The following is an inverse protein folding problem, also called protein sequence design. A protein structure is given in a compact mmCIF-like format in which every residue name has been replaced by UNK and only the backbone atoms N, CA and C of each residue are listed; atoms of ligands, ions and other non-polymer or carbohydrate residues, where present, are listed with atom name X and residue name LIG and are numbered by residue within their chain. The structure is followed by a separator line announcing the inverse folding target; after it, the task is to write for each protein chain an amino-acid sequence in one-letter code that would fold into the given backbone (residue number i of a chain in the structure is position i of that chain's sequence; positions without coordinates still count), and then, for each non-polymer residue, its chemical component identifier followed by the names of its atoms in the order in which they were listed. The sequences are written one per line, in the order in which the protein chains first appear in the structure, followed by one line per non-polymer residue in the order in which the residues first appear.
data_IF_806311319394
#
_entry.id   IF_806311319394
#
_cell.length_a   1.000
_cell.length_b   1.000
_cell.length_c   1.000
_cell.angle_alpha   90.00
_cell.angle_beta   90.00
_cell.angle_gamma   90.00
#
_symmetry.space_group_name_H-M   'P 1'
#
loop_
_entity.id
_entity.type
_entity.pdbx_description
1 polymer ?
#
# COMPACT_ATOMS: atom_id res chain seq x y z
N UNK A 1 13.00 26.58 52.21
CA UNK A 1 12.32 25.03 52.06
C UNK A 1 13.17 23.51 52.58
N UNK A 2 12.56 23.05 53.70
CA UNK A 2 13.30 21.88 53.99
C UNK A 2 13.12 20.85 52.91
N UNK A 3 14.31 19.57 52.70
CA UNK A 3 14.44 19.01 51.99
C UNK A 3 13.42 17.73 51.65
N UNK A 4 12.73 17.84 53.21
CA UNK A 4 11.76 16.93 52.63
C UNK A 4 10.00 17.53 52.29
N UNK A 5 10.41 18.69 51.99
CA UNK A 5 8.94 19.63 51.76
C UNK A 5 9.50 19.06 49.94
N UNK A 6 10.96 19.44 49.84
CA UNK A 6 11.04 19.16 47.69
C UNK A 6 10.99 17.63 48.20
N UNK A 7 11.49 17.22 48.66
CA UNK A 7 11.40 15.67 48.39
C UNK A 7 9.88 15.18 48.22
N UNK A 8 8.86 15.55 48.98
CA UNK A 8 7.58 14.98 49.02
C UNK A 8 6.95 15.80 47.63
N UNK A 9 7.34 16.71 47.34
CA UNK A 9 6.63 17.34 45.27
C UNK A 9 7.38 16.95 44.95
N UNK A 10 8.44 16.67 44.75
CA UNK A 10 9.45 15.66 43.66
C UNK A 10 8.52 14.40 43.86
N UNK A 11 8.33 13.86 44.46
CA UNK A 11 7.35 12.41 44.56
C UNK A 11 6.18 12.79 44.28
N UNK A 12 5.27 13.94 44.21
CA UNK A 12 4.00 13.70 43.99
C UNK A 12 4.01 13.97 42.60
N UNK A 13 4.76 15.29 41.62
CA UNK A 13 5.24 15.37 40.30
C UNK A 13 5.49 13.62 39.87
N UNK A 14 6.28 13.61 39.89
CA UNK A 14 6.51 12.07 39.79
C UNK A 14 5.26 10.63 39.55
N UNK A 15 4.57 10.99 40.86
CA UNK A 15 3.53 10.26 40.64
C UNK A 15 2.77 10.59 39.33
N UNK A 16 2.34 12.25 39.50
CA UNK A 16 1.05 12.51 38.45
C UNK A 16 1.84 12.41 37.26
N UNK A 17 3.12 12.53 37.01
CA UNK A 17 4.01 12.27 35.38
C UNK A 17 3.42 10.35 35.13
N UNK A 18 3.70 10.22 36.11
CA UNK A 18 3.33 8.21 35.82
C UNK A 18 2.31 8.05 35.42
N UNK A 19 1.24 8.62 36.27
CA UNK A 19 -0.23 8.36 36.31
C UNK A 19 -0.53 9.36 34.87
N UNK A 20 -0.40 10.36 34.68
CA UNK A 20 -0.82 11.03 33.18
C UNK A 20 -0.30 9.96 32.13
N UNK A 21 0.99 9.03 32.25
CA UNK A 21 1.70 8.15 30.72
C UNK A 21 1.03 7.06 30.92
N UNK A 22 0.52 6.58 32.19
CA UNK A 22 -0.31 5.47 32.29
C UNK A 22 -1.73 5.57 31.52
N UNK A 23 -2.53 6.63 31.62
CA UNK A 23 -3.15 7.35 31.44
C UNK A 23 -3.53 7.19 29.51
N UNK A 24 -2.77 8.02 29.41
CA UNK A 24 -2.13 8.18 27.65
C UNK A 24 -1.96 7.26 27.17
N UNK A 25 -1.44 5.85 27.44
CA UNK A 25 -1.11 4.47 27.21
C UNK A 25 -2.25 3.60 26.80
N UNK A 26 -3.28 3.75 28.06
CA UNK A 26 -4.60 2.67 28.19
C UNK A 26 -5.67 3.50 27.30
N UNK A 27 -5.70 5.18 26.82
CA UNK A 27 -6.46 6.02 25.52
C UNK A 27 -5.71 5.23 24.27
N UNK A 28 -4.47 5.32 24.12
CA UNK A 28 -4.17 4.82 23.06
C UNK A 28 -4.01 3.39 22.54
N UNK A 29 -4.27 2.43 23.78
CA UNK A 29 -4.08 1.22 23.37
C UNK A 29 -5.98 0.72 23.04
N UNK A 30 -6.96 1.53 23.74
CA UNK A 30 -8.34 1.22 23.39
C UNK A 30 -8.75 1.81 22.19
N UNK A 31 -7.85 3.43 21.48
CA UNK A 31 -8.41 3.35 20.36
C UNK A 31 -8.00 2.61 19.48
N UNK A 32 -6.49 2.52 19.58
CA UNK A 32 -6.21 1.83 18.32
C UNK A 32 -6.42 0.38 18.24
N UNK A 33 -7.14 -0.58 19.15
CA UNK A 33 -7.70 -2.01 18.96
C UNK A 33 -9.60 -1.21 19.08
N UNK A 34 -9.70 -0.40 18.68
CA UNK A 34 -11.01 -0.24 18.66
C UNK A 34 -11.67 0.99 17.46
N UNK A 35 -11.97 0.13 16.35
CA UNK A 35 -12.29 1.35 15.28
C UNK A 35 -13.46 2.17 15.32
N UNK A 36 -14.57 1.52 15.94
CA UNK A 36 -15.73 2.20 16.31
C UNK A 36 -14.94 3.43 17.25
N UNK A 37 -14.66 3.60 18.32
CA UNK A 37 -13.64 4.21 19.20
C UNK A 37 -13.22 5.69 18.15
N UNK A 38 -12.28 4.84 17.28
CA UNK A 38 -11.44 5.87 16.29
C UNK A 38 -12.51 7.04 15.56
N UNK A 39 -13.29 5.81 14.92
CA UNK A 39 -14.60 6.48 13.64
C UNK A 39 -15.26 7.56 14.33
N UNK A 40 -15.45 7.48 15.53
CA UNK A 40 -16.21 8.59 16.42
C UNK A 40 -15.57 9.57 16.57
N UNK A 41 -14.25 9.80 16.62
CA UNK A 41 -13.45 11.14 16.80
C UNK A 41 -13.24 12.01 15.23
N UNK A 42 -13.57 13.09 15.62
CA UNK A 42 -13.06 14.17 14.35
C UNK A 42 -11.69 13.65 13.20
N UNK A 43 -11.72 13.94 12.47
CA UNK A 43 -10.32 13.41 11.10
C UNK A 43 -9.45 13.64 12.06
N UNK A 44 -8.81 15.32 12.39
CA UNK A 44 -7.36 16.01 12.56
C UNK A 44 -7.10 14.89 13.89
N UNK A 45 -7.86 14.22 14.95
CA UNK A 45 -7.58 13.35 16.10
C UNK A 45 -7.41 12.11 15.55
N UNK A 46 -8.30 11.67 14.68
CA UNK A 46 -8.21 10.08 14.16
C UNK A 46 -6.75 10.13 13.19
N UNK A 47 -6.61 10.89 12.61
CA UNK A 47 -5.17 10.75 11.84
C UNK A 47 -3.84 10.31 12.69
N UNK A 48 -3.51 11.46 14.04
CA UNK A 48 -3.25 10.71 14.75
C UNK A 48 -2.98 9.05 15.63
N UNK A 49 -4.13 8.51 15.63
CA UNK A 49 -4.74 6.99 16.04
C UNK A 49 -3.71 6.42 14.88
N UNK A 50 -4.16 6.96 13.56
CA UNK A 50 -3.86 5.99 12.58
C UNK A 50 -2.61 5.52 12.03
N UNK A 51 -1.78 6.99 12.68
CA UNK A 51 -0.23 7.43 12.88
C UNK A 51 0.20 5.87 13.92
N UNK A 52 -0.23 6.04 14.71
CA UNK A 52 -0.02 5.31 16.28
C UNK A 52 -0.68 3.59 15.54
N UNK A 53 -1.86 3.40 15.05
CA UNK A 53 -2.07 2.22 14.99
C UNK A 53 -1.05 1.31 13.90
N UNK A 54 -0.70 2.16 12.42
CA UNK A 54 -0.05 2.01 11.47
C UNK A 54 1.25 1.29 11.98
N UNK A 55 2.05 2.27 12.90
CA UNK A 55 3.34 1.86 13.29
C UNK A 55 3.43 0.64 14.30
N UNK A 56 2.86 0.40 15.06
CA UNK A 56 2.88 0.21 16.36
C UNK A 56 1.92 -1.19 16.58
N UNK A 57 0.97 -1.70 15.59
CA UNK A 57 0.00 -2.56 15.92
C UNK A 57 -0.50 -2.83 14.41
N UNK A 58 -0.67 -2.37 13.34
CA UNK A 58 -1.00 -2.90 11.76
C UNK A 58 0.18 -4.29 11.99
N UNK A 59 -0.49 -5.61 11.57
CA UNK A 59 0.27 -6.51 10.21
C UNK A 59 0.27 -6.35 8.88
N UNK A 60 1.49 -6.76 8.55
CA UNK A 60 2.09 -6.32 7.06
C UNK A 60 2.00 -7.68 6.72
N UNK A 61 0.70 -8.17 5.78
CA UNK A 61 0.59 -9.54 4.56
C UNK A 61 1.67 -9.55 4.31
N UNK A 62 2.48 -9.42 3.80
CA UNK A 62 3.94 -9.17 2.92
C UNK A 62 5.27 -9.99 4.06
N UNK A 63 5.03 -9.96 5.49
CA UNK A 63 5.61 -10.10 6.62
C UNK A 63 4.52 -11.42 7.30
N UNK A 64 3.76 -11.71 6.63
CA UNK A 64 3.16 -12.72 7.65
C UNK A 64 3.37 -14.22 6.62
N UNK A 65 4.45 -15.95 7.35
CA UNK A 65 4.74 -16.48 6.61
C UNK A 65 3.61 -17.62 6.39
N UNK A 66 2.38 -17.45 6.78
CA UNK A 66 1.15 -18.05 6.32
C UNK A 66 1.09 -17.54 5.05
N UNK A 67 1.35 -16.72 4.42
CA UNK A 67 0.40 -15.83 3.29
C UNK A 67 1.57 -15.84 2.18
N UNK A 68 2.87 -15.08 2.74
CA UNK A 68 4.18 -14.96 2.15
C UNK A 68 5.32 -15.92 2.17
N UNK A 69 5.95 -15.85 0.82
CA UNK A 69 7.13 -16.76 1.07
C UNK A 69 8.10 -15.52 0.01
N UNK A 70 9.54 -15.83 0.51
CA UNK A 70 10.31 -15.39 -0.25
C UNK A 70 10.59 -15.69 -1.77
N UNK A 71 10.91 -13.99 -2.61
CA UNK A 71 10.90 -14.55 -3.89
C UNK A 71 12.94 -13.91 -4.25
N UNK A 72 13.70 -14.27 -4.90
CA UNK A 72 15.18 -14.12 -5.29
C UNK A 72 14.51 -12.94 -6.22
N UNK A 73 13.78 -12.85 -7.21
CA UNK A 73 13.64 -11.75 -8.13
C UNK A 73 12.75 -10.04 -7.69
N UNK A 74 12.29 -10.68 -7.07
CA UNK A 74 11.31 -9.83 -6.12
C UNK A 74 10.94 -9.61 -4.54
N UNK A 75 11.94 -9.82 -4.28
CA UNK A 75 12.18 -10.04 -2.56
C UNK A 75 10.95 -10.91 -2.01
N UNK A 76 10.04 -10.72 -2.61
CA UNK A 76 8.79 -11.62 -1.60
C UNK A 76 7.66 -11.96 -3.04
N UNK A 77 6.58 -12.78 -2.93
CA UNK A 77 5.22 -13.11 -3.49
C UNK A 77 4.42 -13.69 -2.88
N UNK A 78 3.11 -13.62 -2.63
CA UNK A 78 2.08 -14.31 -1.94
C UNK A 78 2.19 -16.01 -2.08
N UNK A 79 2.19 -16.40 -1.28
CA UNK A 79 2.14 -17.86 -1.05
C UNK A 79 0.86 -18.71 -1.63
N UNK A 80 1.51 -19.62 -2.92
CA UNK A 80 0.01 -20.52 -3.33
C UNK A 80 -0.93 -21.07 -2.24
N UNK A 81 -1.83 -21.35 -2.31
CA UNK A 81 -3.07 -21.91 -1.66
C UNK A 81 -3.71 -20.83 -0.85
N UNK A 82 -4.12 -21.31 0.66
CA UNK A 82 -5.28 -20.49 1.32
C UNK A 82 -4.31 -19.84 2.70
N UNK A 83 -4.91 -18.48 3.17
CA UNK A 83 -4.45 -17.64 3.96
C UNK A 83 -5.30 -16.74 5.05
N UNK A 84 -5.75 -17.01 6.16
CA UNK A 84 -6.29 -16.00 6.87
C UNK A 84 -5.13 -14.78 7.07
N UNK A 85 -5.36 -13.29 6.71
CA UNK A 85 -4.68 -12.32 7.05
C UNK A 85 -5.98 -11.13 7.97
N UNK A 86 -5.31 -10.80 8.87
CA UNK A 86 -5.90 -10.43 9.96
C UNK A 86 -4.95 -8.98 10.35
N UNK A 87 -6.78 -8.18 10.39
CA UNK A 87 -5.76 -6.93 11.36
C UNK A 87 -7.25 -5.99 12.17
N UNK A 88 -7.29 -4.93 13.23
CA UNK A 88 -8.23 -4.69 14.15
C UNK A 88 -9.52 -4.87 13.57
N UNK A 89 -9.21 -4.25 11.90
CA UNK A 89 -10.99 -3.94 11.38
C UNK A 89 -11.37 -4.86 10.37
N UNK A 90 -10.43 -5.96 10.26
CA UNK A 90 -10.74 -7.49 8.95
C UNK A 90 -9.87 -8.65 9.71
N UNK A 91 -10.90 -9.53 9.12
CA UNK A 91 -10.57 -10.82 8.91
C UNK A 91 -10.71 -11.49 7.16
N UNK A 92 -9.67 -11.76 6.64
CA UNK A 92 -10.45 -11.76 5.29
C UNK A 92 -9.15 -12.94 5.31
N UNK A 93 -9.86 -14.09 4.26
CA UNK A 93 -9.44 -15.25 3.90
C UNK A 93 -9.14 -14.87 1.95
N UNK A 94 -7.34 -14.95 2.36
CA UNK A 94 -6.95 -14.90 0.96
C UNK A 94 -6.67 -15.95 0.25
N UNK A 95 -7.25 -16.20 -1.16
CA UNK A 95 -6.63 -17.32 -1.95
C UNK A 95 -5.94 -16.84 -3.02
N UNK A 96 -4.55 -17.83 -2.95
CA UNK A 96 -3.63 -17.63 -3.72
C UNK A 96 -3.42 -18.95 -4.99
N UNK A 97 -3.32 -17.73 -6.34
CA UNK A 97 -3.26 -18.81 -7.15
C UNK A 97 -1.86 -19.40 -7.52
N UNK A 98 -1.62 -19.89 -8.30
CA UNK A 98 -0.41 -20.52 -8.29
C UNK A 98 1.04 -19.79 -8.73
N UNK A 99 0.84 -18.65 -9.33
CA UNK A 99 1.76 -17.71 -9.46
C UNK A 99 2.02 -16.64 -7.90
N UNK A 100 1.20 -17.28 -7.77
CA UNK A 100 1.77 -16.32 -6.24
C UNK A 100 0.71 -14.58 -5.98
N UNK A 101 -0.55 -14.46 -6.60
CA UNK A 101 -0.86 -13.83 -6.80
C UNK A 101 -2.71 -13.87 -6.63
N UNK A 102 -3.41 -12.84 -5.50
CA UNK A 102 -4.75 -12.53 -4.97
C UNK A 102 -5.23 -13.32 -5.96
N UNK A 103 -5.86 -14.40 -6.87
CA UNK A 103 -7.03 -14.45 -7.63
C UNK A 103 -6.74 -15.94 -7.84
N UNK A 104 -7.80 -16.47 -8.79
CA UNK A 104 -8.13 -17.82 -8.95
C UNK A 104 -6.88 -18.20 -9.95
N UNK A 105 -6.58 -19.34 -10.72
CA UNK A 105 -6.02 -20.07 -11.21
C UNK A 105 -6.35 -19.92 -13.06
N UNK A 106 -7.26 -19.56 -12.99
CA UNK A 106 -8.09 -19.73 -14.41
C UNK A 106 -8.27 -18.61 -14.81
N UNK A 107 -7.91 -17.13 -14.05
CA UNK A 107 -7.71 -15.48 -14.15
C UNK A 107 -5.81 -15.74 -15.07
N UNK A 108 -5.45 -16.60 -14.60
CA UNK A 108 -4.07 -16.64 -15.22
C UNK A 108 -4.06 -16.80 -16.57
N UNK A 109 -5.08 -17.82 -17.62
CA UNK A 109 -5.04 -17.66 -18.69
C UNK A 109 -5.76 -16.86 -19.62
N UNK A 110 -4.50 -16.52 -20.37
CA UNK A 110 -5.14 -15.51 -21.42
C UNK A 110 -6.04 -14.27 -20.57
N UNK A 111 -5.66 -13.45 -19.98
CA UNK A 111 -6.17 -12.68 -19.33
C UNK A 111 -6.36 -11.25 -20.27
N UNK A 112 -7.19 -10.56 -20.68
CA UNK A 112 -7.55 -9.22 -21.39
C UNK A 112 -7.30 -7.99 -20.63
N UNK A 113 -7.45 -8.20 -19.35
CA UNK A 113 -7.13 -6.97 -18.61
C UNK A 113 -5.98 -7.54 -17.33
N UNK A 114 -5.29 -6.58 -17.44
CA UNK A 114 -3.86 -7.24 -16.09
C UNK A 114 -4.06 -5.79 -15.05
N UNK A 115 -4.46 -6.15 -13.41
CA UNK A 115 -4.39 -4.85 -12.92
C UNK A 115 -3.03 -5.17 -12.22
N UNK A 116 -2.02 -4.51 -11.96
CA UNK A 116 -0.90 -4.22 -10.95
C UNK A 116 -1.52 -3.39 -10.21
N UNK A 117 -0.41 -3.15 -9.04
CA UNK A 117 -0.43 -2.26 -8.18
C UNK A 117 0.21 -3.06 -6.95
N UNK A 118 -0.30 -2.24 -5.98
CA UNK A 118 0.22 -2.52 -4.73
C UNK A 118 -0.81 -3.19 -3.43
N UNK A 119 -1.07 -3.00 -2.62
CA UNK A 119 -2.09 -3.21 -1.27
C UNK A 119 -3.30 -3.02 -1.65
N UNK A 120 -3.09 -1.74 -2.68
CA UNK A 120 -4.87 -1.16 -2.94
C UNK A 120 -5.27 -2.11 -3.95
N UNK A 121 -4.66 -2.61 -4.77
CA UNK A 121 -4.50 -3.37 -5.81
C UNK A 121 -4.83 -4.52 -5.75
N UNK A 122 -4.46 -5.33 -5.01
CA UNK A 122 -4.16 -6.61 -4.50
C UNK A 122 -5.60 -6.85 -3.48
N UNK A 123 -6.30 -5.75 -2.98
CA UNK A 123 -7.71 -5.77 -1.85
C UNK A 123 -7.16 -5.68 -0.35
N UNK A 124 -6.67 -5.19 0.10
CA UNK A 124 -6.24 -5.09 1.41
C UNK A 124 -7.35 -5.34 2.19
N UNK A 125 -7.90 -5.90 2.99
CA UNK A 125 -8.57 -6.15 4.30
C UNK A 125 -10.17 -6.54 3.47
N UNK A 126 -10.31 -6.56 2.10
CA UNK A 126 -11.36 -6.82 1.57
C UNK A 126 -11.69 -8.39 1.38
N UNK A 127 -12.87 -9.21 1.16
CA UNK A 127 -12.96 -10.54 0.89
C UNK A 127 -12.59 -10.48 -0.60
N UNK A 128 -12.54 -11.51 -0.99
CA UNK A 128 -11.93 -12.13 -2.52
C UNK A 128 -12.73 -11.23 -3.53
N UNK A 129 -13.93 -11.47 -3.68
CA UNK A 129 -15.08 -11.03 -4.41
C UNK A 129 -15.81 -9.50 -4.56
N UNK A 130 -14.83 -8.93 -3.16
CA UNK A 130 -15.22 -7.20 -3.53
C UNK A 130 -13.70 -6.40 -3.93
N UNK A 131 -12.87 -7.38 -3.92
CA UNK A 131 -11.91 -6.53 -4.61
C UNK A 131 -12.52 -5.77 -5.78
N UNK A 132 -11.39 -4.67 -6.13
CA UNK A 132 -11.55 -4.20 -7.17
C UNK A 132 -11.23 -4.40 -8.82
N UNK A 133 -10.46 -5.74 -8.85
CA UNK A 133 -10.03 -6.68 -10.03
C UNK A 133 -11.65 -7.35 -10.01
N UNK A 134 -12.17 -7.92 -9.10
CA UNK A 134 -13.25 -8.79 -9.44
C UNK A 134 -14.46 -7.64 -9.87
N UNK A 135 -14.95 -6.52 -9.03
CA UNK A 135 -15.84 -5.44 -9.61
C UNK A 135 -15.83 -5.43 -10.78
N UNK A 136 -14.51 -5.02 -11.48
CA UNK A 136 -14.10 -4.64 -12.91
C UNK A 136 -14.31 -6.16 -13.94
N UNK A 137 -14.15 -6.87 -13.32
CA UNK A 137 -14.28 -8.67 -13.80
C UNK A 137 -15.86 -8.59 -13.99
N UNK A 138 -16.77 -8.37 -13.15
CA UNK A 138 -17.75 -8.54 -13.34
C UNK A 138 -18.90 -7.62 -14.07
N UNK A 139 -18.09 -5.80 -14.17
CA UNK A 139 -18.70 -4.99 -14.46
C UNK A 139 -18.61 -4.75 -16.44
N UNK A 140 -17.53 -4.99 -16.94
CA UNK A 140 -17.03 -5.05 -17.83
C UNK A 140 -17.32 -6.09 -19.08
N UNK A 141 -17.25 -7.40 -18.16
CA UNK A 141 -17.08 -8.46 -18.89
C UNK A 141 -16.26 -9.29 -19.07
N UNK A 142 -15.22 -8.38 -19.20
CA UNK A 142 -13.51 -9.25 -19.55
C UNK A 142 -12.96 -10.43 -18.91
N UNK A 143 -12.13 -11.00 -19.00
CA UNK A 143 -11.42 -11.79 -18.29
C UNK A 143 -10.01 -10.77 -17.34
N UNK A 144 -10.32 -10.43 -16.41
CA UNK A 144 -8.95 -9.14 -15.83
C UNK A 144 -8.71 -11.25 -15.11
N UNK A 145 -7.28 -10.28 -14.90
CA UNK A 145 -6.12 -10.94 -13.85
C UNK A 145 -5.74 -9.84 -12.64
N UNK A 146 -6.00 -9.82 -11.41
CA UNK A 146 -5.28 -9.12 -10.49
C UNK A 146 -4.54 -9.63 -9.64
N UNK A 147 -3.03 -8.09 -10.21
CA UNK A 147 -1.29 -8.71 -10.16
C UNK A 147 -1.26 -7.68 -9.26
N UNK A 148 -1.83 -7.06 -7.90
CA UNK A 148 -1.46 -6.74 -7.38
C UNK A 148 -0.96 -7.06 -6.14
N UNK A 149 0.19 -7.10 -5.16
CA UNK A 149 0.64 -7.15 -4.47
C UNK A 149 1.46 -6.02 -3.42
N UNK A 150 0.93 -6.44 -2.07
CA UNK A 150 1.22 -5.64 -1.28
C UNK A 150 2.37 -4.66 -0.88
N UNK A 151 3.07 -3.41 -0.91
CA UNK A 151 3.90 -2.57 -0.45
C UNK A 151 4.96 -3.22 -1.71
N UNK A 152 4.73 -3.59 -2.83
CA UNK A 152 5.34 -3.23 -4.74
C UNK A 152 5.15 -1.77 -5.11
N UNK A 153 6.38 -1.35 -5.16
CA UNK A 153 6.39 0.00 -6.13
C UNK A 153 6.38 -0.58 -7.19
N UNK A 154 6.37 0.92 -8.48
CA UNK A 154 6.30 0.22 -9.85
C UNK A 154 7.04 -0.53 -10.49
N UNK A 155 8.18 -0.99 -10.39
CA UNK A 155 9.50 -1.27 -10.89
C UNK A 155 8.92 -2.58 -10.53
N UNK A 156 9.11 -3.24 -9.16
CA UNK A 156 8.55 -4.67 -8.92
C UNK A 156 7.03 -5.30 -9.63
N UNK A 157 6.09 -4.33 -9.75
CA UNK A 157 4.58 -4.45 -10.97
C UNK A 157 5.28 -4.93 -11.82
N UNK A 158 5.93 -3.90 -12.65
CA UNK A 158 6.03 -4.24 -13.96
C UNK A 158 7.36 -5.62 -14.00
N UNK A 159 7.92 -6.10 -13.16
CA UNK A 159 9.03 -6.67 -13.32
C UNK A 159 7.95 -8.48 -13.51
N UNK A 160 6.68 -8.02 -12.49
CA UNK A 160 5.60 -9.33 -12.26
C UNK A 160 4.92 -9.26 -13.25
N UNK A 161 4.85 -8.78 -14.17
CA UNK A 161 4.00 -8.80 -15.65
C UNK A 161 5.44 -9.43 -16.28
N UNK A 162 6.33 -9.52 -16.09
CA UNK A 162 7.17 -10.46 -17.48
C UNK A 162 6.82 -11.88 -17.17
N UNK A 163 6.21 -12.32 -15.94
CA UNK A 163 6.24 -13.75 -15.64
C UNK A 163 4.46 -14.19 -15.82
N UNK A 164 3.86 -12.63 -16.20
CA UNK A 164 2.41 -13.10 -16.57
C UNK A 164 1.99 -13.20 -18.21
N UNK A 165 1.17 -14.25 -18.02
CA UNK A 165 0.42 -14.38 -20.04
C UNK A 165 -0.10 -12.98 -20.42
N UNK A 166 0.65 -12.48 -21.52
CA UNK A 166 0.31 -11.30 -21.96
C UNK A 166 -0.44 -11.62 -23.15
N UNK A 167 -0.59 -12.50 -23.83
CA UNK A 167 -0.95 -12.65 -24.97
C UNK A 167 -2.16 -12.22 -25.64
N UNK A 168 -3.33 -12.23 -24.77
CA UNK A 168 -4.58 -11.66 -25.13
C UNK A 168 -4.70 -9.91 -24.63
N UNK A 169 -3.82 -9.82 -23.54
CA UNK A 169 -3.87 -8.43 -23.16
C UNK A 169 -4.20 -7.37 -23.97
N UNK A 170 -5.27 -6.53 -23.57
CA UNK A 170 -5.77 -5.17 -24.46
C UNK A 170 -5.76 -4.42 -23.32
N UNK A 171 -5.88 -4.32 -21.71
CA UNK A 171 -5.60 -3.56 -21.17
C UNK A 171 -4.56 -3.90 -19.81
N UNK A 172 -3.78 -2.63 -19.77
CA UNK A 172 -2.76 -2.81 -18.38
C UNK A 172 -3.66 -1.57 -17.83
N UNK A 173 -3.74 -1.94 -16.11
CA UNK A 173 -4.28 -1.08 -15.39
C UNK A 173 -3.56 -0.93 -14.41
N UNK A 174 -2.73 0.10 -14.52
CA UNK A 174 -1.53 0.36 -12.90
C UNK A 174 -2.32 1.21 -12.04
N UNK A 175 -1.99 0.67 -10.52
CA UNK A 175 -2.95 1.49 -9.21
C UNK A 175 -1.06 2.20 -9.26
N UNK A 176 -1.07 3.13 -8.93
CA UNK A 176 -0.35 3.87 -8.25
C UNK A 176 -0.09 4.26 -6.92
N UNK A 177 0.74 4.22 -6.23
CA UNK A 177 0.97 4.88 -5.12
C UNK A 177 2.19 5.72 -4.24
N UNK A 178 2.07 6.76 -3.97
CA UNK A 178 3.53 7.79 -3.24
C UNK A 178 4.88 7.04 -2.70
N UNK A 179 4.38 5.75 -1.78
CA UNK A 179 5.79 5.13 -2.08
C UNK A 179 6.47 4.60 -2.88
N UNK A 180 5.72 4.47 -4.10
CA UNK A 180 6.45 3.56 -5.08
C UNK A 180 7.41 4.83 -6.11
N UNK A 181 7.59 5.69 -5.52
CA UNK A 181 8.84 6.67 -5.86
C UNK A 181 10.35 6.05 -5.35
N UNK A 182 10.16 5.34 -4.33
CA UNK A 182 11.49 4.97 -3.70
C UNK A 182 11.97 3.77 -4.86
N UNK A 183 11.15 3.02 -5.43
CA UNK A 183 11.78 2.19 -6.44
C UNK A 183 11.79 2.33 -7.50
N UNK A 184 11.17 3.68 -7.85
CA UNK A 184 11.24 4.72 -9.31
C UNK A 184 12.69 5.34 -9.54
N UNK A 185 12.76 5.51 -8.09
CA UNK A 185 14.24 6.35 -8.13
C UNK A 185 15.32 5.32 -7.92
N UNK A 186 15.32 3.96 -7.21
CA UNK A 186 16.50 3.49 -7.32
C UNK A 186 16.25 2.57 -8.60
N UNK A 187 15.19 2.45 -9.59
CA UNK A 187 15.52 2.10 -11.32
C UNK A 187 16.27 3.03 -11.80
N UNK A 188 15.91 4.18 -11.70
CA UNK A 188 17.07 5.39 -12.13
C UNK A 188 18.22 5.08 -11.76
N UNK A 189 18.70 5.07 -10.76
CA UNK A 189 20.21 5.24 -9.68
C UNK A 189 20.63 4.17 -10.22
N UNK A 190 20.36 2.89 -10.35
CA UNK A 190 21.08 1.64 -10.61
C UNK A 190 21.06 0.79 -11.84
N UNK A 191 20.50 2.11 -13.00
CA UNK A 191 20.79 1.37 -14.64
C UNK A 191 19.67 0.62 -14.72
N UNK A 192 18.35 0.73 -14.13
CA UNK A 192 17.49 0.11 -14.60
C UNK A 192 17.11 -1.44 -13.77
N UNK A 193 17.42 -1.30 -12.73
CA UNK A 193 17.99 -2.42 -11.60
C UNK A 193 16.94 -1.64 -10.26
N UNK A 194 16.73 -2.63 -9.73
CA UNK A 194 16.41 -2.19 -8.11
C UNK A 194 17.08 -3.32 -7.24
N UNK A 195 17.67 -2.81 -5.78
CA UNK A 195 18.06 -3.80 -4.98
C UNK A 195 16.83 -4.78 -4.60
N UNK A 196 17.54 -6.14 -4.35
CA UNK A 196 16.49 -6.85 -3.92
C UNK A 196 17.32 -7.64 -2.52
N UNK A 197 16.30 -7.74 -1.75
CA UNK A 197 16.84 -8.51 -0.50
C UNK A 197 17.53 -9.91 -0.47
N UNK A 198 18.19 -9.89 -0.15
CA UNK A 198 18.75 -11.65 0.22
C UNK A 198 17.44 -12.66 1.14
N UNK A 199 17.57 -13.65 1.24
CA UNK A 199 16.61 -14.43 2.05
C UNK A 199 16.96 -14.37 3.50
N UNK A 200 18.19 -14.24 3.79
CA UNK A 200 18.26 -13.79 4.91
C UNK A 200 18.22 -12.67 5.39
N UNK A 201 18.35 -11.65 4.90
CA UNK A 201 17.86 -10.11 5.13
C UNK A 201 16.27 -9.78 5.08
N UNK A 202 15.90 -10.31 3.77
CA UNK A 202 13.72 -11.12 4.05
C UNK A 202 13.20 -11.69 5.23
N UNK A 203 14.31 -12.34 5.47
CA UNK A 203 13.53 -13.65 6.80
C UNK A 203 13.93 -12.93 8.40
N UNK A 204 15.22 -11.87 7.83
CA UNK A 204 15.92 -10.80 9.61
C UNK A 204 14.42 -9.57 9.78
N UNK A 205 13.68 -9.15 8.33
CA UNK A 205 12.89 -8.14 8.03
C UNK A 205 11.69 -8.94 8.43
N UNK A 206 11.12 -9.76 8.99
CA UNK A 206 9.89 -10.71 9.09
C UNK A 206 10.15 -11.21 10.57
N UNK A 207 11.29 -11.43 11.00
CA UNK A 207 11.47 -11.66 12.55
C UNK A 207 11.92 -10.30 13.25
N UNK A 208 11.93 -9.23 12.53
CA UNK A 208 12.14 -7.96 13.50
C UNK A 208 10.25 -7.16 13.46
N UNK A 209 9.43 -7.25 12.73
CA UNK A 209 8.44 -6.84 12.07
C UNK A 209 7.65 -7.99 13.53
N UNK A 210 7.61 -9.19 13.39
CA UNK A 210 6.85 -9.96 14.04
C UNK A 210 7.22 -10.14 15.73
N UNK A 211 8.57 -9.41 15.81
CA UNK A 211 9.14 -9.40 17.24
C UNK A 211 8.41 -7.77 17.87
N UNK A 212 7.62 -6.95 16.65
CA UNK A 212 7.26 -5.85 16.97
C UNK A 212 5.61 -5.54 17.62
N UNK A 213 5.12 -7.03 16.98
CA UNK A 213 3.44 -6.96 17.46
C UNK A 213 3.03 -7.16 18.68
N UNK A 214 3.54 -7.59 19.28
CA UNK A 214 3.54 -8.16 21.06
C UNK A 214 3.15 -6.78 21.59
N UNK A 215 2.28 -7.07 22.24
CA UNK A 215 1.68 -5.75 23.22
C UNK A 215 2.79 -5.69 24.64
N UNK A 216 3.36 -4.42 25.10
CA UNK A 216 3.63 -4.61 26.32
C UNK A 216 3.59 -3.10 26.53
N UNK A 217 3.57 -2.87 28.58
CA UNK A 217 3.34 -1.65 28.72
C UNK A 217 4.34 -0.43 28.48
N UNK A 218 3.03 0.73 27.92
CA UNK A 218 4.06 1.53 27.84
C UNK A 218 4.58 1.74 26.08
N UNK A 219 4.05 0.67 25.11
CA UNK A 219 4.29 0.49 23.95
C UNK A 219 3.63 1.71 23.12
N UNK A 220 2.66 1.80 22.84
CA UNK A 220 2.05 3.21 21.94
C UNK A 220 2.35 4.42 22.73
N UNK A 221 2.74 4.58 24.40
CA UNK A 221 3.33 5.96 24.86
C UNK A 221 4.63 6.01 23.89
N UNK A 222 5.93 5.34 24.47
CA UNK A 222 7.30 5.02 23.90
C UNK A 222 7.54 5.33 22.25
N UNK A 223 6.22 4.61 21.45
CA UNK A 223 6.51 4.95 20.32
C UNK A 223 6.25 6.47 19.87
N UNK A 224 5.20 6.81 20.52
CA UNK A 224 4.40 7.80 19.99
C UNK A 224 6.19 9.15 20.26
N UNK A 225 6.10 9.58 21.67
CA UNK A 225 7.67 9.79 22.27
C UNK A 225 8.59 9.56 21.48
N UNK A 226 8.98 8.73 20.50
CA UNK A 226 10.29 8.31 19.54
C UNK A 226 9.93 8.53 18.31
N UNK A 227 8.52 8.86 17.75
CA UNK A 227 8.20 9.26 16.36
C UNK A 227 8.12 11.27 16.62
N UNK A 228 7.62 11.79 17.50
CA UNK A 228 7.65 12.93 18.37
C UNK A 228 9.20 13.61 18.11
N UNK A 229 9.94 12.91 18.75
CA UNK A 229 11.57 12.93 18.96
C UNK A 229 12.58 12.67 17.77
N UNK A 230 11.61 11.67 16.82
CA UNK A 230 12.43 11.56 15.62
C UNK A 230 13.99 10.90 15.98
N UNK A 231 13.57 9.69 17.09
CA UNK A 231 14.01 9.02 17.77
C UNK A 231 14.05 7.27 16.94
N UNK A 232 12.82 7.56 16.54
CA UNK A 232 12.21 5.81 15.92
C UNK A 232 13.26 5.27 15.18
N UNK A 233 13.75 4.51 15.55
CA UNK A 233 14.48 2.75 14.80
C UNK A 233 13.63 2.43 13.94
N UNK A 234 14.07 3.13 12.37
CA UNK A 234 13.22 2.22 11.30
C UNK A 234 13.68 0.84 11.11
N UNK A 235 13.11 0.19 10.00
CA UNK A 235 13.40 -1.49 9.98
C UNK A 235 15.16 -0.81 9.23
N UNK A 236 16.47 -1.91 9.30
CA UNK A 236 17.54 -1.45 8.73
C UNK A 236 17.40 -1.89 7.35
N UNK A 237 16.39 -2.78 6.95
CA UNK A 237 16.16 -2.83 5.34
C UNK A 237 15.06 -1.98 4.68
N UNK A 238 14.54 -1.20 5.40
CA UNK A 238 13.55 -0.39 4.97
C UNK A 238 13.82 0.80 4.04
N UNK A 239 13.62 1.09 2.60
CA UNK A 239 14.11 1.80 1.60
C UNK A 239 13.31 2.81 2.01
N UNK A 240 14.46 4.32 2.03
CA UNK A 240 14.28 5.60 2.49
C UNK A 240 13.36 6.46 1.72
N UNK A 241 12.16 7.02 2.06
CA UNK A 241 11.72 8.23 1.44
C UNK A 241 12.53 9.11 1.30
N UNK A 242 12.85 9.73 -0.27
CA UNK A 242 13.25 11.00 -0.48
C UNK A 242 12.78 12.20 0.42
N UNK A 243 14.14 12.82 0.78
CA UNK A 243 14.01 13.93 1.21
C UNK A 243 13.17 15.25 0.72
N UNK A 244 12.54 15.13 -0.78
CA UNK A 244 11.69 16.34 -1.79
C UNK A 244 11.94 15.85 -2.78
N UNK A 245 11.07 15.06 -3.44
CA UNK A 245 10.99 15.15 -5.58
C UNK A 245 9.89 16.00 -5.55
N UNK A 246 10.06 16.73 -6.84
CA UNK A 246 9.07 17.37 -7.53
C UNK A 246 7.99 16.21 -8.32
N UNK A 247 6.23 16.83 -7.78
CA UNK A 247 5.49 15.76 -8.60
C UNK A 247 5.79 15.68 -10.27
N UNK A 248 6.48 16.54 -10.63
CA UNK A 248 7.01 16.83 -12.65
C UNK A 248 7.96 15.50 -12.44
N UNK A 249 9.22 15.36 -11.40
CA UNK A 249 10.09 14.48 -11.49
C UNK A 249 9.88 13.21 -11.33
N UNK A 250 8.52 13.11 -10.28
CA UNK A 250 8.12 11.84 -9.90
C UNK A 250 7.21 11.04 -11.05
N UNK A 251 6.47 11.98 -11.45
CA UNK A 251 5.58 11.37 -12.62
C UNK A 251 6.85 11.28 -13.78
N UNK A 252 8.11 11.95 -14.21
CA UNK A 252 8.36 11.08 -15.04
C UNK A 252 9.06 9.77 -14.64
N UNK A 253 10.13 9.78 -13.37
CA UNK A 253 10.05 8.82 -13.25
C UNK A 253 9.17 7.36 -13.40
N UNK A 254 8.45 7.22 -12.62
CA UNK A 254 7.17 6.27 -13.26
C UNK A 254 7.44 5.88 -14.63
N UNK A 255 6.62 6.93 -15.46
CA UNK A 255 6.73 7.01 -17.01
C UNK A 255 7.65 6.07 -17.93
N UNK A 256 9.35 6.63 -17.06
CA UNK A 256 10.34 5.74 -17.06
C UNK A 256 10.41 4.52 -17.03
N UNK A 257 9.59 4.19 -15.80
CA UNK A 257 9.89 2.35 -15.29
C UNK A 257 8.52 2.09 -16.31
N UNK A 258 7.27 2.32 -16.30
CA UNK A 258 5.81 2.00 -17.33
C UNK A 258 6.67 2.07 -18.83
N UNK A 259 8.00 2.61 -19.41
CA UNK A 259 8.70 2.54 -20.66
C UNK A 259 9.82 1.22 -20.07
N UNK A 260 10.18 0.88 -19.56
CA UNK A 260 11.41 -0.06 -19.70
C UNK A 260 11.52 -1.10 -18.22
N UNK A 261 10.65 -1.12 -17.28
CA UNK A 261 10.37 -1.83 -16.44
C UNK A 261 10.22 -3.09 -16.68
N UNK A 262 9.25 -3.52 -17.95
CA UNK A 262 8.68 -4.88 -18.56
C UNK A 262 9.58 -5.27 -19.64
N UNK A 263 10.08 -6.32 -19.53
CA UNK A 263 9.91 -6.88 -21.42
C UNK A 263 8.95 -6.87 -22.60
N UNK A 264 7.54 -7.11 -21.86
CA UNK A 264 6.35 -7.47 -22.51
C UNK A 264 6.43 -6.67 -23.01
N UNK A 265 5.78 -6.40 -24.73
CA UNK A 265 5.49 -5.54 -25.68
C UNK A 265 4.08 -5.25 -25.05
N UNK A 266 4.06 -3.57 -24.95
CA UNK A 266 2.93 -2.73 -24.51
C UNK A 266 2.47 -1.72 -26.26
N UNK A 267 2.68 -2.03 -27.14
CA UNK A 267 2.52 -1.02 -28.47
C UNK A 267 1.09 -1.60 -28.45
N UNK A 268 0.42 -2.35 -28.59
CA UNK A 268 -1.20 -2.47 -28.58
C UNK A 268 -1.77 -2.54 -27.16
N UNK A 269 -1.52 -2.08 -26.27
CA UNK A 269 -2.14 -1.97 -25.22
C UNK A 269 -2.79 -0.61 -24.72
N UNK A 270 -4.21 -0.91 -23.89
CA UNK A 270 -4.56 0.07 -23.72
C UNK A 270 -3.75 0.76 -22.18
N UNK A 271 -3.21 1.56 -21.63
CA UNK A 271 -2.78 1.73 -20.86
C UNK A 271 -4.14 2.46 -19.51
N UNK A 272 -3.83 2.42 -18.71
CA UNK A 272 -4.76 3.44 -17.87
C UNK A 272 -4.35 3.18 -16.47
N UNK A 273 -4.10 4.42 -16.31
CA UNK A 273 -3.25 4.79 -14.77
C UNK A 273 -3.84 5.68 -13.76
N UNK A 274 -4.25 5.08 -12.25
CA UNK A 274 -4.84 6.14 -10.87
C UNK A 274 -4.00 5.83 -9.81
N UNK A 275 -3.87 6.98 -9.12
CA UNK A 275 -3.50 6.77 -7.97
C UNK A 275 -4.34 6.65 -6.87
N UNK A 276 -3.96 5.50 -5.75
CA UNK A 276 -4.84 5.22 -4.82
C UNK A 276 -3.30 6.13 -3.48
N UNK A 277 -4.07 6.79 -2.43
CA UNK A 277 -3.85 7.04 -1.46
C UNK A 277 -4.38 6.60 -0.76
N UNK A 278 -3.70 7.00 0.73
CA UNK A 278 -3.85 6.75 2.19
C UNK A 278 -5.31 7.49 2.65
N UNK A 279 -6.53 8.00 2.06
CA UNK A 279 -7.61 8.66 2.03
C UNK A 279 -7.40 10.16 1.26
N UNK A 280 -8.75 10.32 1.31
CA UNK A 280 -9.19 11.73 0.85
C UNK A 280 -7.88 12.80 1.15
N UNK A 281 -7.60 12.74 0.46
CA UNK A 281 -6.28 13.97 0.13
C UNK A 281 -7.18 14.98 -1.47
N UNK A 282 -6.23 16.45 -0.79
CA UNK A 282 -6.29 17.08 -1.90
C UNK A 282 -5.67 16.82 -2.74
N UNK A 283 -6.26 16.92 -4.48
CA UNK A 283 -5.65 16.01 -5.73
C UNK A 283 -4.22 16.64 -5.66
N UNK A 284 -3.35 15.51 -5.75
CA UNK A 284 -2.04 15.59 -6.23
C UNK A 284 -2.20 15.94 -7.88
N UNK A 285 -0.57 16.94 -7.97
CA UNK A 285 -0.25 16.93 -9.27
C UNK A 285 0.11 15.95 -9.84
N UNK A 286 0.73 14.58 -9.37
CA UNK A 286 0.97 13.58 -10.00
C UNK A 286 0.27 13.02 -11.30
N UNK A 287 -0.65 12.76 -10.96
CA UNK A 287 -1.24 12.52 -11.83
C UNK A 287 -2.11 12.97 -13.50
N UNK A 288 -1.76 14.52 -12.74
CA UNK A 288 -2.11 15.65 -14.26
C UNK A 288 -0.54 15.53 -14.71
N UNK A 289 0.71 15.73 -13.94
CA UNK A 289 2.09 15.78 -14.63
C UNK A 289 2.08 14.25 -15.63
N UNK A 290 1.62 13.20 -14.89
CA UNK A 290 1.25 12.02 -15.76
C UNK A 290 0.65 11.91 -17.05
N UNK A 291 -0.61 12.83 -17.39
CA UNK A 291 -1.51 12.81 -18.37
C UNK A 291 -0.62 13.94 -19.28
N UNK A 292 0.10 15.21 -19.12
CA UNK A 292 0.60 16.03 -19.56
C UNK A 292 2.08 15.51 -20.09
N UNK A 293 3.07 14.72 -18.85
CA UNK A 293 4.31 14.43 -19.66
C UNK A 293 4.32 13.01 -20.35
N UNK A 294 3.23 12.08 -20.86
CA UNK A 294 2.70 10.76 -21.08
C UNK A 294 2.40 11.43 -22.39
N UNK A 295 1.95 12.30 -23.31
CA UNK A 295 1.34 12.99 -24.07
C UNK A 295 2.71 13.83 -25.23
N UNK A 296 4.09 14.01 -24.59
CA UNK A 296 5.13 14.49 -25.33
C UNK A 296 5.46 13.42 -26.37
N UNK A 297 6.07 13.64 -27.43
CA UNK A 297 6.70 12.98 -28.51
C UNK A 297 7.88 12.41 -28.52
N UNK A 298 8.93 12.18 -27.54
CA UNK A 298 9.57 11.33 -26.91
C UNK A 298 9.23 10.40 -26.06
N UNK A 299 7.81 10.05 -25.99
CA UNK A 299 7.65 8.89 -25.12
C UNK A 299 7.22 8.08 -26.04
N UNK A 300 6.89 6.38 -26.13
CA UNK A 300 6.70 5.62 -26.11
C UNK A 300 5.16 5.63 -26.69
N UNK A 301 5.03 4.64 -27.61
CA UNK A 301 3.50 5.31 -28.30
C UNK A 301 2.05 5.15 -27.68
N UNK A 302 2.00 3.20 -26.68
CA UNK A 302 1.59 3.22 -25.56
C UNK A 302 1.13 4.13 -24.45
N UNK A 303 2.62 4.67 -24.26
CA UNK A 303 2.20 5.91 -23.02
C UNK A 303 1.59 7.10 -23.26
N UNK A 304 1.75 7.67 -25.17
CA UNK A 304 0.88 8.37 -25.45
C UNK A 304 -0.20 8.44 -25.45
N UNK A 305 -0.89 7.39 -25.37
CA UNK A 305 -2.30 6.64 -25.15
C UNK A 305 -2.75 6.58 -23.76
N UNK A 306 -1.97 6.71 -22.95
CA UNK A 306 -2.31 6.50 -21.24
C UNK A 306 -3.64 7.33 -21.16
N UNK A 307 -4.35 6.58 -20.11
CA UNK A 307 -5.66 7.15 -19.67
C UNK A 307 -5.59 7.26 -18.12
N UNK A 308 -5.33 8.58 -17.58
CA UNK A 308 -5.49 8.80 -16.39
C UNK A 308 -6.62 9.34 -15.50
N UNK A 309 -7.31 8.10 -15.02
CA UNK A 309 -7.67 8.53 -13.85
C UNK A 309 -8.13 9.27 -12.74
N UNK A 310 -8.31 9.93 -12.35
CA UNK A 310 -8.47 10.79 -11.68
C UNK A 310 -9.98 10.16 -10.58
N UNK A 311 -9.38 8.75 -8.77
CA UNK A 311 -10.46 8.40 -8.71
C UNK A 311 -10.79 9.28 -7.66
N UNK A 312 -10.69 10.37 -6.73
CA UNK A 312 -10.21 10.78 -5.75
C UNK A 312 -11.97 11.59 -5.44
N UNK A 313 -12.77 11.81 -6.38
CA UNK A 313 -13.56 12.67 -6.68
C UNK A 313 -14.91 11.77 -6.68
N UNK A 314 -14.49 10.04 -6.60
CA UNK A 314 -15.37 8.68 -6.24
C UNK A 314 -15.60 8.63 -5.32
N UNK A 315 -15.16 8.94 -4.20
CA UNK A 315 -14.31 8.27 -2.79
C UNK A 315 -14.71 9.10 -1.46
N UNK A 316 -15.68 8.71 -1.00
CA UNK A 316 -16.01 9.58 0.53
C UNK A 316 -15.11 8.66 1.55
N UNK A 317 -15.22 9.47 2.48
CA UNK A 317 -14.82 8.83 3.92
C UNK A 317 -14.95 7.62 4.31
N UNK A 318 -16.51 7.02 4.11
CA UNK A 318 -16.53 5.91 4.64
C UNK A 318 -16.46 4.93 3.71
N UNK A 319 -15.89 4.72 2.35
CA UNK A 319 -15.28 4.17 1.62
C UNK A 319 -13.61 3.76 1.77
N UNK A 320 -13.40 4.00 3.24
CA UNK A 320 -11.91 3.66 4.09
C UNK A 320 -12.18 2.93 5.47
N UNK A 321 -10.82 2.06 5.85
CA UNK A 321 -11.20 2.07 6.90
C UNK A 321 -10.67 3.12 8.25
N UNK A 322 -11.27 2.87 9.17
CA UNK A 322 -10.58 4.08 10.33
C UNK A 322 -9.77 4.05 10.68
N UNK A 323 -8.65 2.82 10.84
CA UNK A 323 -7.48 3.06 11.50
C UNK A 323 -6.57 2.87 10.19
N UNK A 324 -6.97 1.60 9.62
CA UNK A 324 -6.14 0.90 8.84
C UNK A 324 -5.88 1.88 7.46
N UNK A 325 -7.12 2.75 7.04
CA UNK A 325 -7.02 3.89 6.14
C UNK A 325 -6.99 3.59 4.29
N UNK A 326 -6.82 2.14 4.54
CA UNK A 326 -7.28 0.71 3.24
C UNK A 326 -8.58 1.52 2.54
N UNK A 327 -9.26 1.21 1.39
CA UNK A 327 -10.12 1.12 0.72
C UNK A 327 -10.67 -0.13 1.69
N UNK A 328 -12.63 -0.12 1.78
CA UNK A 328 -13.42 -1.05 1.99
C UNK A 328 -13.93 -1.58 0.60
N UNK A 329 -14.76 -2.36 1.06
CA UNK A 329 -15.53 -2.87 -0.23
C UNK A 329 -16.54 -1.81 -1.05
N UNK A 330 -16.91 -0.51 -0.66
CA UNK A 330 -17.52 0.20 -1.66
C UNK A 330 -16.17 1.08 -1.98
N UNK A 331 -15.54 1.18 -1.22
CA UNK A 331 -14.25 2.23 -2.38
C UNK A 331 -13.56 1.21 -3.52
N UNK A 332 -13.73 -0.15 -3.57
CA UNK A 332 -12.97 -1.00 -3.98
C UNK A 332 -14.16 -1.33 -5.56
N UNK A 333 -15.66 -1.13 -4.98
CA UNK A 333 -17.05 -1.45 -6.00
C UNK A 333 -16.99 0.14 -7.08
N UNK A 334 -16.61 1.24 -6.26
CA UNK A 334 -16.37 2.25 -6.67
C UNK A 334 -15.35 2.94 -8.12
N UNK A 335 -14.28 2.51 -7.75
CA UNK A 335 -12.92 2.31 -8.31
C UNK A 335 -13.55 1.20 -9.65
N UNK A 336 -13.72 0.52 -9.21
CA UNK A 336 -13.81 -0.84 -9.87
C UNK A 336 -15.06 -0.78 -11.39
N UNK A 337 -16.41 0.12 -10.60
CA UNK A 337 -16.77 0.55 -11.67
C UNK A 337 -16.68 1.66 -12.95
N UNK A 338 -15.93 2.41 -12.45
CA UNK A 338 -15.38 3.24 -12.94
C UNK A 338 -14.04 2.89 -14.32
N UNK A 339 -13.60 2.00 -13.71
CA UNK A 339 -12.94 1.42 -14.85
C UNK A 339 -13.42 0.47 -15.38
N UNK A 340 -14.62 -0.18 -15.28
CA UNK A 340 -14.93 -0.96 -16.10
C UNK A 340 -15.67 0.50 -17.59
N UNK A 341 -16.44 1.19 -17.22
CA UNK A 341 -16.79 2.20 -17.68
C UNK A 341 -16.07 2.73 -19.00
N UNK A 342 -14.56 2.67 -18.45
CA UNK A 342 -13.81 3.07 -19.29
C UNK A 342 -13.08 1.87 -20.36
N UNK A 343 -13.51 0.90 -20.05
CA UNK A 343 -13.23 -0.29 -21.08
C UNK A 343 -14.07 -0.87 -22.00
N UNK A 344 -15.43 -0.26 -21.12
CA UNK A 344 -16.72 -0.21 -22.35
C UNK A 344 -16.88 0.98 -23.27
N UNK A 345 -15.88 1.92 -23.09
CA UNK A 345 -16.61 3.00 -23.94
C UNK A 345 -15.87 2.51 -25.39
N UNK A 346 -16.44 3.27 -26.11
CA UNK A 346 -16.19 2.70 -28.04
C UNK A 346 -14.94 3.58 -28.12
#
# INVERSE_FOLDING_TARGET
MTTRRLLGTLAFLLFNLIFAIVVVEIVLAVVVTTPSAAAMMPRSVRILFQQVYRHFKRSLIQFEPACTQYDPELTYILKPGRCTFENVEFSTEVRVNRLGLRDDDAALEAPEVIVVGDSYAMGWGVQQDEMLGRVLARASGLKVLTAGISSYGTVREMRLLDRLDTSRMKFLIVQYHDSDIVENQAFRDHAGTIPILSAADYQATVDWYRARQGYWPGKYTSGLFMKITRLETSDPNAPRMPSSISSVDEATLFLNVLAHGTRKPLDDVKLIVFESSEQIRPPRSFLANVAVISRRNDQPAFIRRLHALDVAPLLEEDDFFSLDDHLRASGHEQIGKALAGILNAP
#
